data_IF_326807163654
#
_entry.id   IF_326807163654
#
_cell.length_a   1.000
_cell.length_b   1.000
_cell.length_c   1.000
_cell.angle_alpha   90.00
_cell.angle_beta   90.00
_cell.angle_gamma   90.00
#
_symmetry.space_group_name_H-M   'P 1'
#
loop_
_entity.id
_entity.type
_entity.pdbx_description
1 polymer ?
#
# COMPACT_ATOMS: atom_id res chain seq x y z
N UNK A 1 -14.97 24.45 15.48
CA UNK A 1 -14.74 25.44 14.62
C UNK A 1 -14.11 25.02 13.45
N UNK A 2 -14.49 25.27 12.40
CA UNK A 2 -14.65 24.56 10.83
C UNK A 2 -13.22 25.86 10.34
N UNK A 3 -12.08 25.40 9.65
CA UNK A 3 -11.11 25.78 9.14
C UNK A 3 -11.88 26.15 7.72
N UNK A 4 -11.44 27.63 7.70
CA UNK A 4 -11.65 28.49 6.38
C UNK A 4 -11.28 27.49 5.31
N UNK A 5 -12.03 27.87 3.73
CA UNK A 5 -11.55 27.00 2.78
C UNK A 5 -9.70 27.74 2.54
N UNK A 6 -9.40 28.62 2.53
CA UNK A 6 -8.05 29.02 2.84
C UNK A 6 -7.37 28.54 3.46
N UNK A 7 -7.35 28.38 4.59
CA UNK A 7 -6.83 27.49 5.35
C UNK A 7 -6.42 26.03 4.69
N UNK A 8 -7.76 25.14 4.43
CA UNK A 8 -7.26 24.07 4.18
C UNK A 8 -7.00 23.77 2.62
N UNK A 9 -6.43 24.84 1.95
CA UNK A 9 -6.22 24.95 0.89
C UNK A 9 -4.34 25.08 0.86
N UNK A 10 -4.29 26.10 1.69
CA UNK A 10 -2.79 26.68 2.09
C UNK A 10 -2.27 24.59 3.18
N UNK A 11 -3.01 24.08 3.92
CA UNK A 11 -2.49 22.46 4.37
C UNK A 11 -2.29 22.11 3.11
N UNK A 12 -3.36 21.85 2.45
CA UNK A 12 -3.18 20.87 0.90
C UNK A 12 -1.55 21.14 0.28
N UNK A 13 -0.95 22.07 0.22
CA UNK A 13 0.04 22.93 -0.42
C UNK A 13 1.10 22.25 0.15
N UNK A 14 0.86 22.63 1.69
CA UNK A 14 1.74 22.08 2.84
C UNK A 14 2.55 20.53 2.57
N UNK A 15 1.04 19.60 2.00
CA UNK A 15 1.29 18.51 2.27
C UNK A 15 1.60 18.13 0.95
N UNK A 16 1.62 18.44 0.13
CA UNK A 16 2.27 18.10 -1.43
C UNK A 16 3.97 19.12 -1.69
N UNK A 17 4.15 19.52 -0.72
CA UNK A 17 4.98 20.20 -0.91
C UNK A 17 6.06 19.25 -0.13
N UNK A 18 6.12 19.06 1.17
CA UNK A 18 6.71 18.24 2.13
C UNK A 18 6.96 16.25 1.42
N UNK A 19 5.62 16.18 0.62
CA UNK A 19 5.64 14.58 -0.22
C UNK A 19 6.96 14.84 -1.55
N UNK A 20 6.87 16.15 -2.11
CA UNK A 20 7.66 16.50 -3.00
C UNK A 20 8.92 16.59 -2.77
N UNK A 21 9.46 16.90 -1.54
CA UNK A 21 10.54 17.04 -1.03
C UNK A 21 11.46 15.75 -0.87
N UNK A 22 10.67 14.53 -0.15
CA UNK A 22 10.93 13.52 0.36
C UNK A 22 10.72 12.25 -0.69
N UNK A 23 9.83 12.40 -2.04
CA UNK A 23 9.45 11.69 -2.78
C UNK A 23 9.61 12.20 -4.27
N UNK A 24 9.94 11.38 -5.34
CA UNK A 24 9.67 11.45 -6.67
C UNK A 24 8.15 11.91 -7.06
N UNK A 25 7.75 12.88 -8.17
CA UNK A 25 6.96 13.29 -8.66
C UNK A 25 5.58 12.12 -9.32
N UNK A 26 6.27 11.20 -9.68
CA UNK A 26 5.23 10.18 -10.31
C UNK A 26 4.62 9.31 -8.69
N UNK A 27 5.45 9.05 -7.94
CA UNK A 27 5.17 8.50 -6.82
C UNK A 27 4.38 9.29 -5.87
N UNK A 28 4.18 10.56 -6.26
CA UNK A 28 3.33 11.27 -5.56
C UNK A 28 1.95 11.32 -5.95
N UNK A 29 2.15 11.83 -7.46
CA UNK A 29 1.08 11.91 -8.13
C UNK A 29 0.54 10.87 -7.99
N UNK A 30 0.93 9.37 -8.42
CA UNK A 30 0.16 8.28 -7.81
C UNK A 30 -0.74 8.19 -6.73
N UNK A 31 0.35 8.49 -5.56
CA UNK A 31 -0.17 8.42 -4.08
C UNK A 31 -1.63 9.16 -4.33
N UNK A 32 -1.64 10.50 -4.85
CA UNK A 32 -2.87 11.49 -4.62
C UNK A 32 -3.50 11.06 -5.04
N UNK A 33 -3.77 10.36 -6.47
CA UNK A 33 -4.55 9.79 -7.18
C UNK A 33 -5.28 8.38 -6.23
N UNK A 34 -4.64 7.56 -5.87
CA UNK A 34 -5.38 6.86 -4.85
C UNK A 34 -5.72 7.09 -3.48
N UNK A 35 -5.13 8.68 -3.22
CA UNK A 35 -5.78 8.93 -1.83
C UNK A 35 -6.99 9.90 -1.59
N UNK A 36 -7.72 10.10 -3.40
CA UNK A 36 -8.30 11.29 -3.77
C UNK A 36 -9.47 9.83 -3.96
N UNK A 37 -9.70 8.83 -4.32
CA UNK A 37 -10.26 7.90 -4.50
C UNK A 37 -11.42 6.90 -3.41
N UNK A 38 -10.48 7.67 -2.43
CA UNK A 38 -10.42 6.96 -0.66
C UNK A 38 -10.70 8.37 -0.13
N UNK A 39 -11.11 8.70 -0.62
CA UNK A 39 -10.99 10.35 -0.02
C UNK A 39 -10.13 10.24 1.34
N UNK A 40 -8.99 10.05 1.52
CA UNK A 40 -7.87 10.30 2.64
C UNK A 40 -6.83 11.44 1.70
N UNK A 41 -6.72 12.03 2.11
CA UNK A 41 -5.72 13.70 1.30
C UNK A 41 -4.73 13.79 2.45
N UNK A 42 -4.47 13.17 3.78
CA UNK A 42 -3.81 13.81 4.69
C UNK A 42 -2.52 12.93 4.71
N UNK A 43 -1.19 13.74 5.13
CA UNK A 43 0.14 13.51 4.78
C UNK A 43 0.42 12.41 5.27
N UNK A 44 0.22 12.02 6.26
CA UNK A 44 0.34 10.52 6.97
C UNK A 44 -0.31 9.25 5.95
N UNK A 45 -1.37 9.46 5.44
CA UNK A 45 -2.37 8.40 4.55
C UNK A 45 -1.21 8.53 3.07
N UNK A 46 -0.96 9.58 2.92
CA UNK A 46 -0.25 9.76 1.78
C UNK A 46 1.46 9.23 1.09
N UNK A 47 1.69 9.37 2.43
CA UNK A 47 3.08 8.88 3.05
C UNK A 47 2.98 7.64 2.62
N UNK A 48 1.91 6.85 3.76
CA UNK A 48 1.97 5.78 3.33
C UNK A 48 1.11 5.00 2.68
N UNK A 49 1.02 5.92 1.68
CA UNK A 49 0.53 4.64 0.66
C UNK A 49 1.99 4.76 -0.68
N UNK A 50 2.62 6.27 -0.54
CA UNK A 50 3.92 6.18 -1.61
C UNK A 50 4.86 5.06 -0.74
N UNK A 51 4.76 4.77 0.72
CA UNK A 51 5.41 3.70 0.79
C UNK A 51 5.18 2.28 0.48
N UNK A 52 4.36 1.75 0.68
CA UNK A 52 2.81 0.52 -0.01
C UNK A 52 3.62 0.25 -0.97
N UNK A 53 3.41 1.38 -2.03
CA UNK A 53 3.81 1.45 -3.93
C UNK A 53 5.15 1.14 -4.01
N UNK A 54 6.19 1.62 -2.58
CA UNK A 54 7.40 1.45 -2.94
C UNK A 54 8.03 -0.17 -2.46
N UNK A 55 7.52 -0.82 -1.93
CA UNK A 55 7.45 -2.41 -1.76
C UNK A 55 6.59 -3.11 -2.36
N UNK A 56 5.89 -2.56 -2.94
CA UNK A 56 5.20 -3.28 -4.26
C UNK A 56 6.12 -3.16 -5.42
N UNK A 57 7.37 -4.15 -4.88
CA UNK A 57 7.64 -4.96 -6.08
C UNK A 57 6.88 -5.90 -6.76
N UNK A 58 6.34 -5.96 -7.63
CA UNK A 58 5.25 -6.76 -8.51
C UNK A 58 5.69 -7.61 -8.24
N UNK A 59 5.71 -9.31 -7.13
CA UNK A 59 6.75 -10.26 -7.69
C UNK A 59 6.07 -10.76 -9.01
N UNK A 60 7.46 -10.71 -9.19
CA UNK A 60 7.76 -11.44 -10.81
C UNK A 60 7.15 -12.80 -9.97
N UNK A 61 5.96 -13.04 -11.12
CA UNK A 61 5.57 -14.47 -10.69
C UNK A 61 6.70 -15.50 -11.37
N UNK A 62 7.70 -15.90 -10.33
CA UNK A 62 8.81 -16.30 -10.38
C UNK A 62 8.61 -18.00 -11.22
N UNK A 63 7.55 -18.08 -11.33
CA UNK A 63 6.78 -19.05 -11.91
C UNK A 63 5.56 -18.85 -12.87
N UNK A 64 5.66 -19.24 -14.04
CA UNK A 64 4.24 -18.68 -15.03
C UNK A 64 3.30 -20.71 -14.49
N UNK A 65 2.86 -20.47 -14.33
CA UNK A 65 1.82 -21.88 -13.92
C UNK A 65 1.10 -22.21 -15.18
N UNK A 66 1.40 -23.16 -15.67
CA UNK A 66 0.33 -23.86 -16.74
C UNK A 66 -0.80 -24.42 -16.22
N UNK A 67 -1.99 -24.07 -17.32
CA UNK A 67 -3.36 -24.25 -17.14
C UNK A 67 -3.81 -25.95 -16.03
N UNK A 68 -2.90 -26.69 -16.32
CA UNK A 68 -2.78 -27.77 -16.02
C UNK A 68 -2.23 -27.88 -14.31
N UNK A 69 -0.97 -27.10 -14.13
CA UNK A 69 -0.54 -27.13 -12.61
C UNK A 69 -1.86 -26.25 -11.55
N UNK A 70 -2.09 -25.28 -12.19
CA UNK A 70 -3.53 -24.63 -11.55
C UNK A 70 -4.57 -25.47 -11.22
N UNK A 71 -5.41 -26.56 -11.98
CA UNK A 71 -6.10 -27.56 -11.94
C UNK A 71 -5.79 -28.39 -10.71
N UNK A 72 -4.06 -29.08 -10.66
CA UNK A 72 -3.96 -29.88 -9.97
C UNK A 72 -3.28 -29.19 -8.81
N UNK A 73 -3.43 -27.90 -8.32
CA UNK A 73 -2.59 -27.24 -7.11
C UNK A 73 -3.74 -27.80 -6.18
N UNK A 74 -2.64 -27.75 -5.42
CA UNK A 74 -3.58 -28.12 -4.28
C UNK A 74 -2.44 -27.56 -2.80
N UNK A 75 -3.33 -27.00 -1.65
CA UNK A 75 -2.46 -26.24 -1.14
C UNK A 75 -1.98 -27.57 0.03
N UNK A 76 -0.78 -26.41 0.02
CA UNK A 76 -0.03 -27.10 1.37
C UNK A 76 -0.17 -26.80 2.65
N UNK A 77 -1.45 -27.63 3.52
CA UNK A 77 -1.85 -27.16 4.26
C UNK A 77 -0.69 -27.36 6.31
N UNK A 78 0.43 -27.91 5.81
CA UNK A 78 0.98 -28.47 6.28
C UNK A 78 1.29 -27.76 7.79
N UNK A 79 1.38 -26.15 7.36
CA UNK A 79 2.15 -24.73 7.90
C UNK A 79 0.85 -24.38 8.32
N UNK A 80 -0.59 -24.69 8.24
CA UNK A 80 -1.76 -24.38 9.15
C UNK A 80 -2.10 -24.90 10.30
N UNK A 81 -1.81 -26.46 9.94
CA UNK A 81 -1.45 -27.57 11.03
C UNK A 81 -0.42 -26.36 12.13
N UNK A 82 0.67 -25.81 12.29
CA UNK A 82 1.62 -25.69 12.89
C UNK A 82 0.85 -24.21 13.92
N UNK A 83 -0.32 -23.48 12.95
CA UNK A 83 -1.04 -22.45 13.87
C UNK A 83 -2.10 -23.38 14.61
N UNK A 84 -2.53 -24.03 14.32
CA UNK A 84 -3.85 -24.52 15.44
C UNK A 84 -3.48 -25.30 16.51
N UNK A 85 -2.05 -26.03 16.35
CA UNK A 85 -1.22 -26.75 17.56
C UNK A 85 -1.22 -25.44 18.41
N UNK A 86 -1.13 -24.46 18.76
CA UNK A 86 -1.47 -23.60 19.58
C UNK A 86 0.31 -23.83 19.66
N UNK A 87 1.51 -22.97 18.88
CA UNK A 87 2.76 -23.59 19.06
C UNK A 87 3.26 -22.37 20.66
N UNK A 88 3.31 -23.71 21.39
CA UNK A 88 4.32 -22.83 22.31
C UNK A 88 5.73 -22.55 21.67
N UNK A 89 6.07 -21.48 22.11
CA UNK A 89 7.21 -21.13 21.53
C UNK A 89 8.27 -20.75 22.80
N UNK A 90 9.42 -22.39 22.64
CA UNK A 90 10.23 -21.99 23.40
C UNK A 90 11.29 -21.35 22.59
#
# INVERSE_FOLDING_TARGET
MFPSRAQVHVQRIHILISLLQEHPLKKVERSITIGLGSNRTDYATLKSIILHLADQKTPSLLESYTPRQVVDWKPNLSAYNSLSAGGEIE
#
